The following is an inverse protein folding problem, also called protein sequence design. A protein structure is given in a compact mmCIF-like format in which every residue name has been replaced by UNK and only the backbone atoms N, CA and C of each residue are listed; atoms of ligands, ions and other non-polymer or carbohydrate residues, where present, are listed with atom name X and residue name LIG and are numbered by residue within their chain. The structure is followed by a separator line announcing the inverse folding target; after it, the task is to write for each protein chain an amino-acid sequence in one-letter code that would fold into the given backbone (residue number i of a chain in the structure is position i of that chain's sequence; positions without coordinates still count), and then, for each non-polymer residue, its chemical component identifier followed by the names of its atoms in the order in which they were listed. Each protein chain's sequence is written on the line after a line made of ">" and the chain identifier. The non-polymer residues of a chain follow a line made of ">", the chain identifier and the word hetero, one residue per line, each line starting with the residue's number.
data_IF_437796961054
#
_entry.id   IF_437796961054
#
_cell.length_a   1.000
_cell.length_b   1.000
_cell.length_c   1.000
_cell.angle_alpha   90.00
_cell.angle_beta   90.00
_cell.angle_gamma   90.00
#
_symmetry.space_group_name_H-M   'P 1'
#
loop_
_entity.id
_entity.type
_entity.pdbx_description
1 polymer ?
#
# COMPACT_ATOMS: atom_id res chain seq x y z
N UNK A 1 4.24 0.76 15.84
CA UNK A 1 3.18 1.76 14.96
C UNK A 1 2.58 1.20 13.93
N UNK A 2 1.16 1.53 13.97
CA UNK A 2 0.56 0.85 12.31
C UNK A 2 -0.86 1.60 11.86
N UNK A 3 -0.55 1.58 10.32
CA UNK A 3 -1.52 2.23 9.58
C UNK A 3 -3.25 2.19 9.81
N UNK A 4 -3.44 0.77 10.53
CA UNK A 4 -4.81 0.51 10.45
C UNK A 4 -5.70 0.37 9.45
N UNK A 5 -5.15 1.19 8.11
CA UNK A 5 -6.17 0.95 6.96
C UNK A 5 -6.19 -0.26 5.66
N UNK A 6 -4.96 -0.81 5.79
CA UNK A 6 -4.49 -2.36 5.24
C UNK A 6 -5.12 -3.35 5.69
N UNK A 7 -6.26 -3.74 4.72
CA UNK A 7 -7.06 -4.87 5.25
C UNK A 7 -6.40 -6.29 5.15
N UNK A 8 -6.44 -7.03 6.15
CA UNK A 8 -5.41 -8.25 5.96
C UNK A 8 -4.09 -8.46 6.53
N UNK A 9 -3.69 -7.17 6.79
CA UNK A 9 -2.17 -6.97 6.72
C UNK A 9 -2.27 -6.15 8.18
N UNK A 10 -2.47 -4.85 8.62
CA UNK A 10 -2.73 -4.24 9.37
C UNK A 10 -4.30 -3.16 9.56
N UNK A 11 -5.32 -3.77 9.79
CA UNK A 11 -6.59 -3.44 9.66
C UNK A 11 -7.41 -2.83 10.81
N UNK A 12 -8.04 -1.98 11.37
CA UNK A 12 -8.40 -1.79 12.57
C UNK A 12 -9.98 -1.72 12.78
N UNK A 13 -10.77 -2.68 12.71
CA UNK A 13 -12.21 -2.77 12.75
C UNK A 13 -13.06 -2.17 13.64
N UNK A 14 -13.74 -1.29 12.48
CA UNK A 14 -14.40 -0.36 12.88
C UNK A 14 -15.69 -0.80 13.85
N UNK A 15 -15.85 -2.20 13.31
CA UNK A 15 -17.43 -2.52 14.89
C UNK A 15 -16.40 -3.10 16.35
N UNK A 16 -14.89 -3.63 16.24
CA UNK A 16 -14.87 -4.36 17.99
C UNK A 16 -13.34 -2.87 17.79
N UNK A 17 -13.10 -1.77 17.41
CA UNK A 17 -11.75 -0.91 17.49
C UNK A 17 -10.44 -1.67 17.73
N UNK A 18 -10.52 -3.16 17.36
CA UNK A 18 -9.11 -4.16 17.15
C UNK A 18 -8.24 -3.58 16.17
N UNK A 19 -7.16 -3.95 16.14
CA UNK A 19 -6.35 -4.13 15.54
C UNK A 19 -6.85 -5.93 15.06
N UNK A 20 -6.37 -5.88 13.73
CA UNK A 20 -6.22 -6.97 12.96
C UNK A 20 -5.77 -7.69 11.90
N UNK A 21 -4.98 -8.61 11.51
CA UNK A 21 -4.17 -8.85 10.27
C UNK A 21 -2.78 -9.76 10.41
N UNK A 22 -2.16 -9.93 9.25
CA UNK A 22 -1.31 -10.74 9.64
C UNK A 22 -0.10 -9.96 9.81
N UNK A 23 0.12 -9.03 10.07
CA UNK A 23 1.46 -7.90 10.54
C UNK A 23 1.07 -7.76 12.13
N UNK A 24 -0.34 -7.68 12.26
CA UNK A 24 -0.42 -7.56 13.63
C UNK A 24 -0.62 -8.86 14.35
N UNK A 25 -1.06 -10.29 14.07
CA UNK A 25 -0.13 -11.23 14.50
C UNK A 25 1.23 -11.78 14.60
N UNK A 26 1.86 -11.14 13.83
CA UNK A 26 3.31 -11.20 13.68
C UNK A 26 3.48 -10.54 14.89
N UNK A 27 3.59 -9.60 14.97
CA UNK A 27 3.69 -8.34 16.40
C UNK A 27 3.62 -9.16 17.60
N UNK A 28 1.92 -9.70 17.70
CA UNK A 28 1.60 -10.35 18.89
C UNK A 28 2.25 -11.39 19.20
N UNK A 29 3.04 -12.20 18.05
CA UNK A 29 3.53 -13.28 18.66
C UNK A 29 5.23 -12.92 18.51
N UNK A 30 5.57 -11.71 18.33
CA UNK A 30 7.10 -11.45 18.27
C UNK A 30 6.92 -11.26 20.45
N UNK A 31 5.88 -10.36 20.36
CA UNK A 31 5.80 -9.86 21.57
C UNK A 31 5.36 -10.84 22.87
N UNK A 32 5.20 -11.97 22.54
CA UNK A 32 4.62 -13.14 23.11
C UNK A 32 6.03 -13.96 23.36
N UNK A 33 6.80 -14.14 22.49
CA UNK A 33 8.17 -14.69 22.45
C UNK A 33 8.89 -14.06 23.18
N UNK A 34 8.94 -12.86 23.54
CA UNK A 34 9.95 -11.90 24.14
C UNK A 34 9.45 -11.43 25.49
N UNK A 35 8.21 -12.40 25.41
CA UNK A 35 7.52 -12.40 27.06
C UNK A 35 7.61 -10.55 27.55
N UNK A 36 6.67 -9.73 26.52
CA UNK A 36 6.38 -8.36 26.91
C UNK A 36 5.22 -8.40 26.21
N UNK A 37 4.32 -7.25 26.85
CA UNK A 37 3.01 -6.67 26.48
C UNK A 37 3.36 -5.83 24.94
N UNK A 38 2.00 -5.88 24.45
CA UNK A 38 2.19 -5.25 23.01
C UNK A 38 0.98 -4.02 23.17
N UNK A 39 1.81 -3.00 22.84
CA UNK A 39 0.65 -1.84 22.49
C UNK A 39 0.67 -1.33 20.74
N UNK A 40 -0.20 -1.06 20.37
CA UNK A 40 -0.54 -0.91 19.01
C UNK A 40 -0.71 0.68 18.56
N UNK A 41 -0.05 1.67 18.40
CA UNK A 41 0.19 2.97 18.18
C UNK A 41 -0.24 3.88 16.66
N UNK A 42 -1.36 3.94 16.69
CA UNK A 42 -1.64 4.67 15.47
C UNK A 42 -0.80 5.81 14.46
N UNK A 43 -0.55 5.75 13.19
CA UNK A 43 0.03 6.28 12.71
C UNK A 43 -0.48 6.29 11.13
N UNK A 44 0.11 7.30 10.19
CA UNK A 44 -0.05 6.79 8.79
C UNK A 44 1.02 6.80 8.07
N UNK A 45 0.95 6.31 6.64
CA UNK A 45 2.09 6.03 5.97
C UNK A 45 3.42 6.91 5.71
N UNK A 46 3.04 8.06 5.95
CA UNK A 46 4.48 8.83 5.31
C UNK A 46 4.93 8.93 7.11
N UNK A 47 4.24 8.78 7.86
CA UNK A 47 5.20 8.85 9.33
C UNK A 47 5.34 7.19 10.04
N UNK A 48 5.55 6.07 9.45
CA UNK A 48 5.67 5.09 9.89
C UNK A 48 7.21 4.52 10.19
N UNK A 49 8.53 4.95 8.70
CA UNK A 49 9.92 5.36 9.43
C UNK A 49 10.09 6.00 10.49
N UNK A 50 9.78 7.69 10.58
CA UNK A 50 9.66 8.62 11.07
C UNK A 50 9.44 8.78 12.89
N UNK A 51 8.42 7.52 13.04
CA UNK A 51 7.55 7.33 14.27
C UNK A 51 8.87 6.66 14.60
N UNK A 52 9.47 5.38 13.83
CA UNK A 52 10.20 4.37 14.72
C UNK A 52 11.60 5.63 15.52
N UNK A 53 11.90 6.09 14.35
CA UNK A 53 13.40 7.05 14.58
C UNK A 53 12.66 8.21 15.64
N UNK A 54 11.69 9.16 15.61
CA UNK A 54 11.46 10.16 16.71
C UNK A 54 11.09 9.01 18.15
N UNK A 55 11.41 7.35 18.13
CA UNK A 55 10.83 6.63 19.32
C UNK A 55 9.63 7.04 19.93
N UNK A 56 8.38 7.45 18.72
CA UNK A 56 7.39 7.20 18.87
C UNK A 56 6.30 5.97 19.26
N UNK A 57 7.11 4.67 18.45
CA UNK A 57 6.78 3.82 19.02
C UNK A 57 8.33 2.94 18.50
N UNK A 58 8.52 1.48 18.94
CA UNK A 58 9.83 0.82 19.11
C UNK A 58 10.01 0.27 17.70
N UNK A 59 9.34 -0.41 17.20
CA UNK A 59 8.78 -0.98 15.71
C UNK A 59 7.60 -0.62 14.59
N UNK A 60 7.86 -0.95 13.39
CA UNK A 60 6.63 -0.47 12.70
C UNK A 60 6.42 -2.22 11.73
N UNK A 61 5.26 -2.38 10.73
CA UNK A 61 5.10 -3.67 9.92
C UNK A 61 4.83 -3.03 8.24
N UNK A 62 4.73 -3.58 7.67
CA UNK A 62 4.38 -3.34 6.35
C UNK A 62 5.23 -2.10 5.41
N UNK A 63 6.48 -1.72 5.78
CA UNK A 63 7.47 -0.83 5.60
C UNK A 63 7.99 -1.70 4.21
N UNK A 64 7.72 -1.70 3.32
CA UNK A 64 8.91 -2.38 2.45
C UNK A 64 9.97 -1.58 2.53
N UNK A 65 11.54 -2.32 2.32
CA UNK A 65 13.03 -2.32 2.46
C UNK A 65 12.86 -0.98 1.09
N UNK A 66 13.26 0.04 1.48
CA UNK A 66 14.35 0.67 0.16
C UNK A 66 15.23 1.44 1.31
N UNK A 67 16.52 1.73 0.24
CA UNK A 67 17.52 2.64 0.17
C UNK A 67 17.37 3.36 1.32
N UNK A 68 15.91 4.37 0.76
CA UNK A 68 15.55 5.73 1.47
C UNK A 68 16.02 5.18 3.04
N UNK A 69 14.96 4.36 3.15
CA UNK A 69 14.10 3.96 4.40
C UNK A 69 15.11 3.23 5.51
N UNK A 70 16.60 2.39 4.56
CA UNK A 70 16.95 1.59 5.33
C UNK A 70 18.77 2.38 5.73
N UNK A 71 18.57 3.27 5.34
CA UNK A 71 19.54 4.72 5.78
C UNK A 71 18.95 5.25 7.27
N UNK A 72 18.01 5.06 7.40
CA UNK A 72 16.77 5.87 8.40
C UNK A 72 17.00 4.68 9.81
N UNK A 73 16.20 3.80 9.33
CA UNK A 73 15.70 2.51 10.38
C UNK A 73 16.62 1.46 10.12
N UNK A 74 16.59 0.92 11.16
CA UNK A 74 17.08 -1.00 10.64
C UNK A 74 16.14 -1.55 10.50
N UNK A 75 16.12 -2.65 9.77
CA UNK A 75 14.93 -3.68 8.90
C UNK A 75 15.94 -5.50 9.74
N UNK A 76 14.78 -5.93 9.69
CA UNK A 76 14.66 -7.51 10.13
C UNK A 76 14.73 -7.35 8.94
N UNK A 77 15.23 -9.58 8.37
CA UNK A 77 14.87 -10.34 7.54
C UNK A 77 13.70 -10.04 6.73
N UNK A 78 13.35 -9.94 5.64
CA UNK A 78 12.09 -10.09 5.02
C UNK A 78 11.28 -10.94 5.44
N UNK A 79 9.79 -10.64 6.06
CA UNK A 79 8.89 -11.93 6.22
C UNK A 79 7.91 -12.11 5.01
N UNK A 80 7.98 -11.27 4.07
CA UNK A 80 7.01 -11.10 3.18
C UNK A 80 6.99 -10.46 2.38
N UNK A 81 6.99 -11.08 0.37
CA UNK A 81 7.70 -10.20 -0.69
C UNK A 81 6.27 -10.24 -1.41
N UNK A 82 5.93 -8.95 -1.99
CA UNK A 82 4.91 -8.84 -3.32
C UNK A 82 5.16 -7.99 -4.69
N UNK A 83 4.47 -8.24 -5.38
CA UNK A 83 5.01 -7.01 -6.66
C UNK A 83 3.56 -6.35 -6.87
N UNK A 84 4.60 -4.95 -7.31
CA UNK A 84 3.22 -3.87 -7.95
C UNK A 84 2.71 -3.94 -8.69
N UNK A 85 1.07 -4.14 -8.96
CA UNK A 85 0.45 -3.83 -9.95
C UNK A 85 -0.23 -2.54 -10.11
N UNK A 86 -1.02 -2.49 -11.20
CA UNK A 86 -1.97 -1.32 -11.65
C UNK A 86 -3.37 -2.33 -11.90
N UNK A 87 -3.79 -1.27 -11.49
CA UNK A 87 -5.62 -1.70 -11.12
C UNK A 87 -6.12 -0.16 -11.78
N UNK A 88 -7.05 -0.93 -12.86
CA UNK A 88 -8.27 0.44 -13.73
C UNK A 88 -9.58 -0.65 -13.98
N UNK A 89 -10.75 0.39 -14.02
CA UNK A 89 -12.07 -0.29 -14.27
C UNK A 89 -11.90 -0.99 -15.68
N UNK A 90 -12.67 -2.06 -15.48
CA UNK A 90 -12.86 -3.36 -16.67
C UNK A 90 -12.89 -2.31 -17.91
N UNK A 91 -13.59 -1.51 -17.87
CA UNK A 91 -13.80 -1.01 -19.35
C UNK A 91 -12.87 0.11 -19.60
N UNK A 92 -12.15 0.43 -18.91
CA UNK A 92 -10.58 1.15 -19.34
C UNK A 92 -9.50 -0.17 -19.82
N UNK A 93 -9.60 -1.16 -20.11
CA UNK A 93 -8.37 -1.92 -20.33
C UNK A 93 -8.25 -2.16 -21.34
N UNK A 94 -9.25 -1.61 -22.52
CA UNK A 94 -9.09 -1.55 -24.16
C UNK A 94 -7.97 -0.21 -24.18
N UNK A 95 -7.95 0.48 -23.40
CA UNK A 95 -6.93 1.69 -23.60
C UNK A 95 -5.79 1.88 -22.67
N UNK A 96 -6.17 1.35 -21.82
CA UNK A 96 -4.95 1.08 -20.60
C UNK A 96 -4.22 0.14 -20.11
N UNK A 97 -4.64 -0.72 -21.08
CA UNK A 97 -4.62 -2.67 -20.58
C UNK A 97 -3.07 -2.89 -20.73
N UNK A 98 -1.90 -2.24 -20.58
CA UNK A 98 -0.65 -2.53 -20.52
C UNK A 98 0.24 -1.56 -19.52
N UNK A 99 0.98 -1.89 -19.28
CA UNK A 99 1.59 -0.55 -18.27
C UNK A 99 2.35 0.56 -19.21
N UNK A 100 3.14 0.45 -20.09
CA UNK A 100 3.10 1.40 -21.21
C UNK A 100 2.17 2.43 -21.67
N UNK A 101 0.86 1.93 -21.55
CA UNK A 101 -0.29 2.84 -21.78
C UNK A 101 -0.44 3.72 -20.82
N UNK A 102 -0.01 3.77 -19.73
CA UNK A 102 -0.30 4.52 -18.46
C UNK A 102 0.50 5.67 -18.39
N UNK A 103 1.78 5.71 -18.96
CA UNK A 103 2.50 6.69 -19.19
C UNK A 103 2.18 8.01 -20.12
N UNK A 104 1.27 8.41 -20.07
CA UNK A 104 0.82 9.88 -20.87
C UNK A 104 0.26 10.42 -20.10
N UNK A 105 0.06 12.12 -20.87
CA UNK A 105 -0.51 13.10 -20.28
C UNK A 105 -2.01 13.12 -19.63
N UNK A 106 -2.94 12.05 -20.16
CA UNK A 106 -4.52 12.32 -20.41
C UNK A 106 -4.45 10.86 -19.15
N UNK A 107 -3.90 10.41 -18.66
CA UNK A 107 -3.91 9.26 -17.61
C UNK A 107 -3.74 9.91 -16.16
N UNK A 108 -4.54 9.58 -15.16
CA UNK A 108 -4.37 10.10 -13.78
C UNK A 108 -3.87 8.87 -13.33
N UNK A 109 -2.97 8.87 -12.83
CA UNK A 109 -2.43 7.58 -11.16
C UNK A 109 -2.55 7.91 -10.05
N UNK A 110 -3.55 6.98 -9.32
CA UNK A 110 -3.71 7.26 -8.07
C UNK A 110 -2.99 5.93 -6.74
N UNK A 111 -2.10 6.78 -6.25
CA UNK A 111 -1.73 6.30 -5.31
C UNK A 111 -1.49 6.85 -3.38
N UNK A 112 -1.36 6.21 -2.69
CA UNK A 112 -1.57 6.52 -1.26
C UNK A 112 0.30 6.96 -0.99
N UNK A 113 0.13 8.17 -0.25
CA UNK A 113 1.00 9.13 -0.22
C UNK A 113 1.79 8.28 0.92
N UNK A 114 3.49 8.63 0.83
CA UNK A 114 4.38 8.00 1.54
C UNK A 114 4.43 6.15 1.55
N UNK A 115 3.45 5.71 0.93
CA UNK A 115 3.79 4.47 0.69
C UNK A 115 5.17 4.45 -0.74
N UNK A 116 6.00 3.32 -1.19
CA UNK A 116 6.41 2.66 -2.44
C UNK A 116 5.61 2.73 -3.84
N UNK A 117 4.75 3.05 -3.48
CA UNK A 117 3.82 2.79 -4.87
C UNK A 117 3.54 4.28 -5.45
N UNK A 118 4.02 5.55 -4.21
CA UNK A 118 4.17 7.00 -4.93
C UNK A 118 5.50 7.57 -5.74
N UNK A 119 6.51 6.25 -4.79
CA UNK A 119 7.84 6.25 -5.47
C UNK A 119 7.46 5.97 -7.07
N UNK A 120 7.21 4.41 -7.12
CA UNK A 120 7.46 4.07 -7.81
C UNK A 120 6.24 4.87 -9.37
N UNK A 121 5.40 5.39 -8.66
CA UNK A 121 4.43 6.31 -10.36
C UNK A 121 5.03 7.09 -10.36
N UNK A 122 6.06 7.66 -9.93
CA UNK A 122 6.71 8.89 -10.07
C UNK A 122 7.72 8.52 -11.16
N UNK A 123 8.40 7.30 -10.51
CA UNK A 123 9.59 6.58 -11.73
C UNK A 123 9.14 6.22 -13.28
N UNK A 124 7.81 5.38 -13.12
CA UNK A 124 7.69 4.77 -13.80
C UNK A 124 6.83 5.18 -14.55
N UNK A 125 5.94 6.24 -14.63
CA UNK A 125 5.39 7.17 -15.39
C UNK A 125 5.05 8.84 -14.75
N UNK A 126 6.23 9.45 -15.51
CA UNK A 126 6.60 10.54 -15.09
C UNK A 126 5.56 11.61 -16.18
N UNK A 127 5.34 11.26 -16.84
CA UNK A 127 4.26 12.15 -18.03
C UNK A 127 2.82 11.72 -17.36
N UNK A 128 1.90 11.03 -16.16
CA UNK A 128 1.00 10.94 -15.81
C UNK A 128 0.74 11.81 -15.04
N UNK A 129 -0.33 12.49 -14.45
CA UNK A 129 -0.97 12.82 -13.47
C UNK A 129 -0.87 12.04 -12.81
N UNK A 130 -0.64 12.64 -11.13
CA UNK A 130 -0.49 11.56 -10.03
C UNK A 130 -1.66 12.37 -9.23
N UNK A 131 -2.74 11.46 -8.62
CA UNK A 131 -3.58 12.03 -7.62
C UNK A 131 -3.09 10.92 -6.10
N UNK A 132 -2.45 12.13 -5.32
CA UNK A 132 -1.65 11.36 -3.93
C UNK A 132 -2.92 11.92 -2.95
N UNK A 133 -3.73 10.17 -2.47
CA UNK A 133 -4.43 9.85 -1.31
C UNK A 133 -3.66 9.69 -0.09
N UNK A 134 -4.62 10.30 1.09
CA UNK A 134 -4.28 10.61 2.68
C UNK A 134 -5.27 9.17 3.05
N UNK A 135 -5.16 8.49 4.17
CA UNK A 135 -5.70 7.70 4.70
C UNK A 135 -6.73 8.55 5.20
N UNK A 136 -7.64 8.41 5.68
CA UNK A 136 -8.54 6.26 5.55
C UNK A 136 -8.92 6.30 3.88
N UNK A 137 -8.91 7.60 3.13
CA UNK A 137 -9.07 7.33 1.37
C UNK A 137 -7.64 6.34 0.68
N UNK A 138 -8.29 5.76 -0.10
CA UNK A 138 -7.37 4.91 -0.57
C UNK A 138 -7.74 4.70 -2.10
N UNK A 139 -6.78 4.54 -2.88
CA UNK A 139 -6.02 4.67 -4.05
C UNK A 139 -7.15 4.12 -5.18
N UNK A 140 -7.95 3.05 -4.77
CA UNK A 140 -8.49 2.56 -5.49
C UNK A 140 -10.08 2.84 -5.72
N UNK A 141 -10.13 3.66 -4.50
CA UNK A 141 -11.52 4.38 -4.17
C UNK A 141 -11.27 5.60 -5.82
N UNK A 142 -10.52 6.10 -5.91
CA UNK A 142 -10.63 7.47 -6.97
C UNK A 142 -10.54 6.41 -8.48
N UNK A 143 -10.43 5.16 -8.36
CA UNK A 143 -10.50 4.92 -9.89
C UNK A 143 -12.07 4.01 -9.39
N UNK A 144 -12.58 3.38 -8.80
CA UNK A 144 -13.82 3.25 -8.51
C UNK A 144 -14.99 4.35 -8.98
N UNK A 145 -14.62 5.94 -8.11
CA UNK A 145 -15.08 7.24 -8.63
C UNK A 145 -14.82 7.73 -10.08
N UNK A 146 -14.05 7.17 -10.28
CA UNK A 146 -13.64 7.73 -11.87
C UNK A 146 -12.54 8.95 -11.67
N UNK A 147 -12.02 9.56 -10.67
CA UNK A 147 -11.33 10.65 -10.57
C UNK A 147 -10.02 10.20 -10.85
N UNK A 148 -9.58 8.76 -10.98
CA UNK A 148 -8.28 8.38 -11.40
C UNK A 148 -8.51 7.38 -13.03
N UNK A 149 -7.84 7.09 -13.42
CA UNK A 149 -8.09 6.06 -14.35
C UNK A 149 -7.30 4.91 -14.28
N UNK A 150 -6.23 4.96 -13.24
CA UNK A 150 -5.41 4.15 -12.61
C UNK A 150 -5.00 3.83 -11.42
N UNK A 151 -4.51 3.17 -10.54
CA UNK A 151 -4.16 3.14 -8.99
C UNK A 151 -3.31 1.51 -9.12
N UNK A 152 -2.31 2.25 -7.96
CA UNK A 152 -0.79 1.31 -7.63
C UNK A 152 -1.13 0.54 -6.91
N UNK A 153 -0.64 -0.59 -6.32
CA UNK A 153 -1.14 -1.38 -5.45
C UNK A 153 -0.27 -2.71 -5.42
N UNK A 154 -0.41 -3.31 -4.17
CA UNK A 154 0.25 -4.76 -4.05
C UNK A 154 -0.15 -5.87 -4.78
N UNK A 155 0.16 -6.98 -5.29
CA UNK A 155 -0.83 -7.69 -6.50
C UNK A 155 -1.85 -8.45 -5.63
N UNK A 156 -1.67 -8.94 -3.70
CA UNK A 156 -2.04 -9.59 -2.74
C UNK A 156 -3.62 -8.62 -2.80
N UNK A 157 -3.33 -7.11 -2.58
CA UNK A 157 -4.39 -6.54 -2.56
C UNK A 157 -5.38 -6.19 -3.54
N UNK A 158 -4.44 -6.13 -4.38
CA UNK A 158 -5.15 -6.08 -6.29
C UNK A 158 -6.41 -7.48 -6.09
N UNK A 159 -5.83 -9.01 -6.06
CA UNK A 159 -6.70 -10.17 -5.67
C UNK A 159 -7.71 -9.84 -5.01
N UNK A 160 -7.37 -8.74 -4.08
CA UNK A 160 -8.85 -9.24 -2.79
C UNK A 160 -10.00 -8.06 -2.77
N UNK A 161 -8.86 -6.61 -3.88
CA UNK A 161 -10.35 -5.48 -4.19
C UNK A 161 -10.89 -6.00 -5.64
N UNK A 162 -10.55 -6.93 -6.71
CA UNK A 162 -11.02 -7.51 -7.94
C UNK A 162 -12.25 -8.60 -6.88
N UNK A 163 -11.82 -9.10 -5.85
CA UNK A 163 -13.55 -10.06 -5.96
C UNK A 163 -14.08 -9.10 -4.94
N UNK A 164 -14.10 -8.03 -4.56
CA UNK A 164 -15.11 -7.38 -3.59
C UNK A 164 -15.60 -5.97 -4.46
N UNK A 165 -14.68 -5.49 -5.32
CA UNK A 165 -14.71 -4.51 -6.20
C UNK A 165 -15.35 -5.38 -8.09
N UNK A 166 -15.81 -6.14 -8.58
CA UNK A 166 -15.66 -6.95 -10.23
C UNK A 166 -15.81 -5.98 -10.70
N UNK A 167 -15.95 -4.14 -11.04
CA UNK A 167 -15.74 -3.31 -11.91
C UNK A 167 -14.49 -3.16 -11.99
N UNK A 168 -13.38 -3.28 -10.88
CA UNK A 168 -12.00 -3.50 -11.15
C UNK A 168 -10.90 -4.68 -11.96
N UNK A 169 -10.15 -4.30 -12.59
CA UNK A 169 -9.33 -5.13 -13.16
C UNK A 169 -7.94 -4.78 -13.15
N UNK A 170 -7.23 -6.00 -13.03
CA UNK A 170 -5.32 -5.91 -12.91
C UNK A 170 -5.01 -5.82 -14.22
N UNK A 171 -4.01 -4.70 -14.38
CA UNK A 171 -3.44 -4.20 -15.94
C UNK A 171 -2.55 -5.65 -16.08
N UNK A 172 -2.47 -6.50 -16.96
CA UNK A 172 -1.97 -7.37 -17.41
C UNK A 172 -0.31 -7.14 -17.52
N UNK A 173 0.30 -6.88 -16.74
CA UNK A 173 1.97 -6.88 -16.52
C UNK A 173 2.38 -8.66 -16.84
N UNK A 174 3.41 -8.53 -18.12
CA UNK A 174 3.61 -9.48 -18.79
C UNK A 174 4.98 -10.07 -18.28
N UNK A 175 5.65 -8.93 -17.03
CA UNK A 175 6.99 -9.32 -16.01
C UNK A 175 6.12 -8.10 -15.17
N UNK A 176 6.50 -8.53 -13.57
CA UNK A 176 6.47 -7.79 -12.24
C UNK A 176 7.76 -6.87 -12.53
N UNK A 177 7.57 -5.52 -12.94
CA UNK A 177 9.10 -4.86 -12.77
C UNK A 177 9.31 -4.58 -11.54
#
# INVERSE_FOLDING_TARGET
>A
GTTGDFPGWSFKNPETNEYEGYDIDVAKKLAEDMGVDIEFVATDWKNLVTGVVSSKYHMTSSASITTKRALTAGYSNSYYGTGTVAMTLSENLEKIGNWDNINNSDTTVAVTLGTVFENEAKKSFPDSKLSMVEAPAREYQEVLSGRADVSLTSKVDAMKLINLYPELSIINIDEPK
#
